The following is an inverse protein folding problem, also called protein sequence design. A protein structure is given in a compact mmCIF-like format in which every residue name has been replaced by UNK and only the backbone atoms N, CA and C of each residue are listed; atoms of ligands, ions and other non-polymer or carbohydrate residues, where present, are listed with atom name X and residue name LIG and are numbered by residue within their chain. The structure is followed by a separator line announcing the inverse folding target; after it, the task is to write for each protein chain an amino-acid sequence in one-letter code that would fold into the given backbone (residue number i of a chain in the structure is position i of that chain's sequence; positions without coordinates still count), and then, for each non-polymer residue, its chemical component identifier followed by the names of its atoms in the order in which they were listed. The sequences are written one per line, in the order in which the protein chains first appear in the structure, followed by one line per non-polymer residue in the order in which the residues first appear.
data_IF_862455450102
#
_entry.id   IF_862455450102
#
_cell.length_a   1.000
_cell.length_b   1.000
_cell.length_c   1.000
_cell.angle_alpha   90.00
_cell.angle_beta   90.00
_cell.angle_gamma   90.00
#
_symmetry.space_group_name_H-M   'P 1'
#
loop_
_entity.id
_entity.type
_entity.pdbx_description
1 polymer ?
#
# COMPACT_ATOMS: atom_id res chain seq x y z
N UNK A 1 22.93 54.92 23.17
CA UNK A 1 21.45 54.38 23.14
C UNK A 1 21.26 54.51 22.06
N UNK A 2 21.67 53.25 21.43
CA UNK A 2 20.89 52.98 19.95
C UNK A 2 21.08 50.89 19.84
N UNK A 3 19.93 50.40 20.28
CA UNK A 3 20.03 48.96 20.35
C UNK A 3 19.36 48.39 18.93
N UNK A 4 19.97 47.47 18.28
CA UNK A 4 20.40 47.13 17.12
C UNK A 4 18.99 45.53 17.72
N UNK A 5 18.00 45.27 17.11
CA UNK A 5 17.14 44.24 17.29
C UNK A 5 17.50 43.84 16.16
N UNK A 6 17.93 42.49 16.39
CA UNK A 6 17.71 41.20 15.83
C UNK A 6 16.32 40.78 15.63
N UNK A 7 16.10 40.87 14.18
CA UNK A 7 14.56 40.02 14.56
C UNK A 7 14.93 38.35 14.11
N UNK A 8 15.10 37.30 15.14
CA UNK A 8 14.99 36.30 14.86
C UNK A 8 13.51 35.66 13.95
N UNK A 9 13.84 35.61 13.03
CA UNK A 9 12.83 34.67 11.92
C UNK A 9 12.83 33.22 12.43
N UNK A 10 12.05 32.56 13.15
CA UNK A 10 11.81 31.49 13.65
C UNK A 10 10.30 30.48 12.63
N UNK A 11 12.32 30.14 11.70
CA UNK A 11 11.77 28.89 10.67
C UNK A 11 10.58 27.90 11.17
N UNK A 12 9.05 28.28 11.07
CA UNK A 12 8.51 27.12 11.26
C UNK A 12 9.01 26.11 10.03
N UNK A 13 9.78 24.62 10.42
CA UNK A 13 9.47 22.97 10.15
C UNK A 13 8.03 23.02 10.13
N UNK A 14 7.30 23.32 9.32
CA UNK A 14 5.91 22.69 8.83
C UNK A 14 6.49 20.91 8.41
N UNK A 15 6.61 20.13 9.01
CA UNK A 15 6.57 18.77 8.92
C UNK A 15 5.77 18.57 7.97
N UNK A 16 6.03 18.32 6.25
CA UNK A 16 5.18 17.63 5.42
C UNK A 16 5.07 16.11 5.99
N UNK A 17 4.09 16.39 6.15
CA UNK A 17 3.41 14.96 5.98
C UNK A 17 3.19 14.15 4.42
N UNK A 18 4.23 13.82 4.52
CA UNK A 18 4.10 12.90 3.09
C UNK A 18 3.13 11.94 3.77
N UNK A 19 1.81 12.38 3.23
CA UNK A 19 0.82 11.59 3.04
C UNK A 19 0.95 10.68 2.05
N UNK A 20 1.35 9.05 1.93
CA UNK A 20 1.45 8.05 1.51
C UNK A 20 0.16 7.99 0.92
N UNK A 21 0.28 8.38 -0.32
CA UNK A 21 -1.29 7.51 -1.13
C UNK A 21 -0.59 7.00 -1.86
N UNK A 22 -1.35 5.40 -1.97
CA UNK A 22 -0.71 4.37 -2.67
C UNK A 22 -2.24 3.97 -3.62
N UNK A 23 -1.59 3.52 -4.66
CA UNK A 23 -2.67 2.84 -6.14
C UNK A 23 -1.52 2.12 -6.85
N UNK A 24 -2.78 1.38 -7.20
CA UNK A 24 -2.38 0.38 -8.66
C UNK A 24 -3.01 1.20 -9.94
N UNK A 25 -2.10 1.83 -10.86
CA UNK A 25 -2.73 2.40 -12.13
C UNK A 25 -2.74 1.36 -13.03
N UNK A 26 -1.91 0.64 -13.07
CA UNK A 26 -2.09 -0.74 -14.31
C UNK A 26 -1.72 -1.55 -13.63
N UNK A 27 -3.15 -2.59 -14.17
CA UNK A 27 -4.11 -2.54 -14.58
C UNK A 27 -5.26 -1.65 -13.71
N UNK A 28 -5.96 -0.68 -13.60
CA UNK A 28 -6.19 0.13 -13.57
C UNK A 28 -7.88 -0.73 -12.72
N UNK A 29 -7.25 -0.66 -10.75
CA UNK A 29 -8.43 -0.92 -10.27
C UNK A 29 -10.26 -0.57 -10.77
N UNK A 30 -11.06 -0.67 -10.51
CA UNK A 30 -12.60 -0.85 -10.19
C UNK A 30 -13.12 -0.18 -8.81
N UNK A 31 -12.92 0.86 -8.23
CA UNK A 31 -13.40 1.83 -7.10
C UNK A 31 -14.73 1.29 -6.87
N UNK A 32 -14.96 0.98 -5.82
CA UNK A 32 -16.06 1.16 -4.79
C UNK A 32 -16.98 2.39 -4.41
N UNK A 33 -16.43 3.44 -4.58
CA UNK A 33 -16.62 4.75 -4.45
C UNK A 33 -16.35 5.73 -5.82
N UNK A 34 -16.09 6.74 -5.95
CA UNK A 34 -16.17 7.89 -6.50
C UNK A 34 -14.52 8.02 -6.93
N UNK A 35 -13.71 8.68 -7.34
CA UNK A 35 -12.22 8.66 -7.19
C UNK A 35 -12.25 9.89 -8.40
N UNK A 36 -12.96 10.81 -8.48
CA UNK A 36 -12.73 11.52 -10.08
C UNK A 36 -12.19 12.81 -9.60
N UNK A 37 -12.40 13.40 -8.03
CA UNK A 37 -11.44 14.32 -7.33
C UNK A 37 -10.70 14.01 -7.06
N UNK A 38 -9.51 15.12 -6.55
CA UNK A 38 -8.74 14.67 -5.48
C UNK A 38 -8.92 15.10 -4.11
N UNK A 39 -10.08 15.15 -3.72
CA UNK A 39 -10.70 14.76 -2.30
C UNK A 39 -10.88 13.33 -2.69
N UNK A 40 -12.14 13.11 -3.13
CA UNK A 40 -11.92 11.62 -3.13
C UNK A 40 -10.63 10.36 -3.43
N UNK A 41 -10.30 10.92 -4.38
CA UNK A 41 -8.94 9.99 -4.54
C UNK A 41 -8.17 9.80 -2.79
N UNK A 42 -7.60 10.79 -2.25
CA UNK A 42 -7.04 10.54 -1.12
C UNK A 42 -7.65 10.22 0.22
N UNK A 43 -9.29 9.79 -0.03
CA UNK A 43 -9.21 9.00 0.79
C UNK A 43 -9.63 7.14 0.41
N UNK A 44 -9.24 7.18 -0.68
CA UNK A 44 -8.92 5.68 -1.39
C UNK A 44 -7.69 5.75 -1.09
N UNK A 45 -6.72 6.49 -1.51
CA UNK A 45 -5.29 5.92 -1.32
C UNK A 45 -4.50 5.86 -0.28
N UNK A 46 -4.86 6.61 0.94
CA UNK A 46 -4.55 6.64 1.89
C UNK A 46 -4.92 4.97 2.58
N UNK A 47 -3.79 5.22 3.31
CA UNK A 47 -3.56 3.99 4.18
C UNK A 47 -4.79 3.22 4.88
N UNK A 48 -5.64 2.21 4.48
CA UNK A 48 -6.79 0.95 4.76
C UNK A 48 -6.82 0.86 6.68
N UNK A 49 -5.43 1.19 7.22
CA UNK A 49 -5.09 0.75 8.66
C UNK A 49 -3.93 1.48 9.09
N UNK A 50 -3.89 1.76 10.22
CA UNK A 50 -2.55 2.53 11.20
C UNK A 50 -2.20 0.50 11.82
N UNK A 51 -1.89 -0.09 11.71
CA UNK A 51 -1.84 -1.36 12.95
C UNK A 51 -1.30 -0.87 14.14
N UNK A 52 -0.58 0.37 14.45
CA UNK A 52 -0.41 0.93 15.83
C UNK A 52 -1.58 1.22 16.56
N UNK A 53 -2.73 1.52 16.23
CA UNK A 53 -3.48 1.92 16.40
C UNK A 53 -4.69 0.57 16.83
N UNK A 54 -4.82 -0.27 16.37
CA UNK A 54 -5.19 -1.88 16.16
C UNK A 54 -4.33 -2.55 17.17
N UNK A 55 -3.48 -1.81 18.38
CA UNK A 55 -2.56 -2.98 19.48
C UNK A 55 -1.62 -3.58 18.49
N UNK A 56 -0.91 -3.63 17.61
CA UNK A 56 0.36 -4.33 17.16
C UNK A 56 1.06 -3.42 18.05
N UNK A 57 2.52 -3.88 18.52
CA UNK A 57 3.66 -3.74 18.97
C UNK A 57 4.05 -3.58 17.42
N UNK A 58 4.55 -2.57 16.39
CA UNK A 58 5.20 -1.93 15.49
C UNK A 58 6.75 -2.02 15.45
N UNK A 59 7.26 -2.81 15.06
CA UNK A 59 8.78 -2.53 14.58
C UNK A 59 9.36 -2.47 12.95
N UNK A 60 10.86 -2.29 12.95
CA UNK A 60 11.18 -1.95 11.48
C UNK A 60 11.05 -3.26 10.87
N UNK A 61 11.74 -4.21 11.35
CA UNK A 61 11.79 -5.69 10.87
C UNK A 61 10.41 -6.16 10.98
N UNK A 62 9.11 -6.15 10.06
CA UNK A 62 7.95 -6.52 9.87
C UNK A 62 8.38 -8.23 9.76
N UNK A 63 9.38 -8.27 8.41
CA UNK A 63 9.24 -10.00 8.18
C UNK A 63 9.74 -10.70 9.49
N UNK A 64 10.60 -10.45 10.32
CA UNK A 64 10.60 -10.72 12.04
C UNK A 64 9.18 -11.62 12.62
N UNK A 65 8.41 -9.86 12.44
CA UNK A 65 7.30 -10.26 13.09
C UNK A 65 6.43 -11.16 12.62
N UNK A 66 6.30 -11.11 11.03
CA UNK A 66 5.32 -12.46 10.87
C UNK A 66 5.97 -14.08 10.83
N UNK A 67 7.71 -13.88 11.16
CA UNK A 67 7.69 -15.67 11.33
C UNK A 67 7.54 -15.68 13.10
N UNK A 68 7.62 -14.73 13.24
CA UNK A 68 7.89 -15.03 15.54
C UNK A 68 6.40 -15.05 15.51
N UNK A 69 4.88 -14.57 14.96
CA UNK A 69 3.53 -14.45 15.31
C UNK A 69 3.18 -15.83 14.37
N UNK A 70 3.82 -16.70 13.43
CA UNK A 70 3.04 -17.76 12.97
C UNK A 70 2.36 -17.59 11.57
N UNK A 71 2.83 -16.26 10.93
CA UNK A 71 2.36 -15.85 9.87
C UNK A 71 3.18 -16.19 8.58
N UNK A 72 2.58 -16.83 7.30
CA UNK A 72 3.23 -17.27 6.20
C UNK A 72 3.67 -16.20 5.37
N UNK A 73 3.46 -15.50 5.29
CA UNK A 73 3.53 -14.36 3.97
C UNK A 73 2.50 -13.37 4.07
N UNK A 74 2.86 -12.23 3.43
CA UNK A 74 2.23 -10.77 3.94
C UNK A 74 0.43 -10.98 3.37
N UNK A 75 0.50 -11.97 2.52
CA UNK A 75 -1.63 -12.41 2.21
C UNK A 75 -1.77 -12.79 3.32
N UNK A 76 -1.04 -14.21 3.87
CA UNK A 76 -1.75 -14.50 5.28
C UNK A 76 -1.96 -13.80 6.21
N UNK A 77 -0.68 -13.16 6.52
CA UNK A 77 -0.75 -11.67 7.55
C UNK A 77 -2.63 -11.15 7.36
N UNK A 78 -2.52 -10.17 6.38
CA UNK A 78 -3.44 -9.16 5.66
C UNK A 78 -4.87 -10.60 5.92
N UNK A 79 -5.03 -11.62 5.61
CA UNK A 79 -6.03 -12.10 5.73
C UNK A 79 -6.11 -12.87 7.17
N UNK A 80 -5.46 -12.86 8.43
CA UNK A 80 -5.60 -13.88 9.09
C UNK A 80 -5.16 -12.81 10.14
N UNK A 81 -4.61 -11.56 9.92
CA UNK A 81 -4.12 -10.89 11.48
C UNK A 81 -5.42 -9.86 11.75
N UNK A 82 -5.83 -9.80 13.30
CA UNK A 82 -7.02 -8.84 13.58
C UNK A 82 -6.81 -7.37 13.47
N UNK A 83 -7.15 -6.75 12.82
CA UNK A 83 -7.24 -4.83 12.60
C UNK A 83 -8.46 -4.84 11.82
N UNK A 84 -8.60 -3.47 12.45
CA UNK A 84 -10.08 -2.84 11.61
C UNK A 84 -9.28 -2.38 10.17
N UNK A 85 -10.04 -1.69 9.45
CA UNK A 85 -9.83 -1.20 8.08
C UNK A 85 -11.12 0.23 8.49
N UNK A 86 -10.68 1.36 7.40
CA UNK A 86 -11.66 2.28 7.47
C UNK A 86 -13.14 2.22 6.99
N UNK A 87 -13.76 3.06 7.68
CA UNK A 87 -15.17 2.50 7.53
C UNK A 87 -15.70 2.34 6.31
N UNK A 88 -15.65 0.93 5.78
CA UNK A 88 -16.55 1.04 4.07
C UNK A 88 -15.92 0.06 3.57
N UNK A 89 -14.73 -0.04 4.05
CA UNK A 89 -13.36 -0.72 3.06
C UNK A 89 -13.47 -2.06 3.33
N UNK A 90 -13.60 -3.34 2.02
CA UNK A 90 -13.52 -4.24 2.18
C UNK A 90 -12.46 -4.86 3.13
N UNK A 91 -12.37 -5.75 3.87
CA UNK A 91 -11.85 -7.18 4.46
C UNK A 91 -10.57 -7.43 3.26
N UNK A 92 -11.24 -8.08 2.48
CA UNK A 92 -9.75 -8.82 1.21
C UNK A 92 -9.30 -7.37 -0.10
N UNK A 93 -10.39 -6.28 -0.29
CA UNK A 93 -9.98 -5.67 -1.27
C UNK A 93 -10.20 -3.93 -1.25
N UNK A 94 -9.83 -3.80 0.36
CA UNK A 94 -10.03 -2.25 0.48
C UNK A 94 -11.42 -1.75 -0.09
N UNK A 95 -11.28 -0.89 -1.19
CA UNK A 95 -11.28 0.01 -2.02
C UNK A 95 -12.19 -0.11 -3.20
N UNK A 96 -11.29 -1.20 -3.60
CA UNK A 96 -11.76 -1.89 -4.74
C UNK A 96 -12.77 -3.28 -5.19
N UNK A 97 -13.41 -2.78 -6.02
CA UNK A 97 -14.27 -3.98 -6.21
C UNK A 97 -13.84 -5.06 -7.41
N UNK A 98 -13.59 -6.37 -6.55
CA UNK A 98 -13.41 -7.61 -7.13
C UNK A 98 -14.40 -8.48 -8.13
N UNK A 99 -15.05 -7.75 -8.18
CA UNK A 99 -16.66 -8.00 -9.37
C UNK A 99 -16.81 -6.67 -10.12
N UNK A 100 -15.61 -5.87 -10.23
CA UNK A 100 -15.92 -4.23 -10.77
C UNK A 100 -15.55 -4.46 -12.60
N UNK A 101 -15.50 -4.03 -13.21
CA UNK A 101 -15.21 -3.43 -14.60
C UNK A 101 -13.91 -4.46 -14.74
N UNK A 102 -13.68 -5.81 -15.73
CA UNK A 102 -12.31 -6.51 -15.91
C UNK A 102 -11.28 -5.58 -16.50
N UNK A 103 -9.80 -5.42 -16.41
CA UNK A 103 -9.35 -5.05 -17.55
C UNK A 103 -8.32 -5.92 -18.07
N UNK A 104 -7.78 -5.61 -19.25
CA UNK A 104 -7.11 -6.71 -20.19
C UNK A 104 -5.90 -6.77 -19.50
N UNK A 105 -5.30 -8.10 -19.32
CA UNK A 105 -3.69 -8.35 -18.78
C UNK A 105 -3.15 -7.93 -19.82
N UNK A 106 -2.02 -6.82 -18.97
CA UNK A 106 -0.86 -6.25 -20.14
C UNK A 106 -0.66 -7.05 -21.16
N UNK A 107 -0.86 -6.85 -22.12
CA UNK A 107 0.16 -7.79 -23.41
C UNK A 107 1.94 -7.71 -23.15
N UNK A 108 2.11 -6.63 -22.78
CA UNK A 108 3.78 -6.61 -22.51
C UNK A 108 4.10 -6.52 -21.32
N UNK A 109 3.36 -7.19 -20.09
CA UNK A 109 3.94 -7.62 -18.48
C UNK A 109 3.82 -6.20 -18.16
N UNK A 110 3.13 -4.99 -18.18
CA UNK A 110 3.40 -3.70 -17.54
C UNK A 110 2.54 -3.66 -16.23
N UNK A 111 2.80 -3.59 -14.90
CA UNK A 111 2.82 -2.91 -13.87
C UNK A 111 2.99 -1.89 -13.67
N UNK A 112 1.84 -0.36 -13.12
CA UNK A 112 2.27 -0.07 -12.93
C UNK A 112 1.68 0.80 -11.41
N UNK A 113 2.20 1.61 -10.39
CA UNK A 113 1.59 2.47 -9.11
C UNK A 113 2.27 3.53 -8.73
N UNK A 114 1.41 4.11 -7.89
CA UNK A 114 2.36 5.49 -7.44
C UNK A 114 3.73 5.05 -6.94
N UNK A 115 4.14 4.25 -6.60
CA UNK A 115 5.78 3.72 -5.94
C UNK A 115 5.37 4.01 -4.53
N UNK A 116 6.56 2.70 -3.99
CA UNK A 116 6.69 2.12 -2.61
C UNK A 116 7.11 3.16 -1.94
N UNK A 117 6.93 3.90 -0.86
CA UNK A 117 7.27 5.22 -0.48
C UNK A 117 7.58 4.91 0.80
N UNK A 118 7.50 4.04 1.42
CA UNK A 118 8.39 3.12 2.84
C UNK A 118 9.06 1.83 2.52
N UNK A 119 9.48 1.48 3.74
CA UNK A 119 10.05 0.32 3.82
C UNK A 119 8.79 -0.74 4.06
N UNK A 120 9.17 -1.67 3.16
CA UNK A 120 8.20 -2.93 3.91
C UNK A 120 8.03 -3.55 2.92
N UNK A 121 7.48 -5.20 2.94
CA UNK A 121 6.69 -6.16 2.21
C UNK A 121 5.85 -5.49 1.35
N UNK A 122 5.82 -6.17 0.01
CA UNK A 122 4.59 -6.20 -0.80
C UNK A 122 4.70 -7.85 -1.43
N UNK A 123 3.79 -8.18 -1.83
CA UNK A 123 2.76 -9.58 -2.60
C UNK A 123 1.60 -9.32 -3.80
N UNK A 124 2.48 -9.52 -4.64
CA UNK A 124 1.36 -9.67 -5.82
C UNK A 124 0.62 -11.09 -5.93
N UNK A 125 -0.45 -11.57 -5.83
CA UNK A 125 -0.89 -12.71 -6.90
C UNK A 125 -2.29 -12.66 -7.73
N UNK A 126 -1.87 -13.41 -8.49
CA UNK A 126 -3.29 -13.76 -9.83
C UNK A 126 -3.75 -15.03 -8.90
N UNK A 127 -5.28 -14.51 -8.81
CA UNK A 127 -5.88 -15.82 -8.09
C UNK A 127 -4.70 -15.84 -6.98
N UNK A 128 -4.55 -17.55 -6.65
CA UNK A 128 -3.65 -17.98 -5.55
C UNK A 128 -2.19 -18.19 -5.90
N UNK A 129 -2.21 -17.62 -7.10
CA UNK A 129 -0.53 -17.79 -7.30
C UNK A 129 -0.11 -16.77 -7.18
N UNK A 130 0.88 -17.18 -6.44
CA UNK A 130 2.07 -16.11 -6.25
C UNK A 130 3.18 -15.04 -7.63
N UNK A 131 3.08 -14.31 -7.77
CA UNK A 131 3.34 -13.43 -8.82
C UNK A 131 4.99 -12.76 -8.60
N UNK A 132 5.01 -11.85 -7.59
CA UNK A 132 6.13 -11.13 -7.00
C UNK A 132 5.82 -11.13 -5.45
N UNK A 133 7.10 -11.16 -4.83
CA UNK A 133 7.27 -10.92 -3.36
C UNK A 133 8.19 -10.07 -2.93
N UNK A 134 9.09 -9.41 -2.09
CA UNK A 134 9.83 -8.92 -1.60
C UNK A 134 9.78 -8.35 -0.23
N UNK A 135 11.16 -8.60 0.28
CA UNK A 135 10.75 -8.22 1.94
C UNK A 135 10.67 -7.02 1.68
N UNK A 136 10.94 -5.93 1.06
CA UNK A 136 11.01 -4.72 1.31
C UNK A 136 11.07 -4.13 -0.78
N UNK A 137 9.77 -4.00 -0.85
CA UNK A 137 9.39 -3.18 -2.06
C UNK A 137 9.84 -1.79 -2.34
N UNK A 138 10.43 -0.93 -1.41
CA UNK A 138 10.60 0.42 -2.00
C UNK A 138 12.42 0.75 -2.36
N UNK A 139 13.10 -1.00 -1.87
CA UNK A 139 14.59 -1.07 -2.22
C UNK A 139 14.00 -2.01 -3.17
N UNK A 140 13.63 -3.02 -3.85
CA UNK A 140 13.44 -3.76 -5.14
C UNK A 140 12.67 -3.03 -5.95
N UNK A 141 12.09 -2.38 -5.96
CA UNK A 141 11.19 -2.08 -7.22
C UNK A 141 10.91 -0.17 -6.87
N UNK A 142 11.98 0.15 -7.73
CA UNK A 142 12.58 1.58 -7.54
C UNK A 142 11.97 2.27 -8.25
N UNK A 143 11.20 1.89 -9.72
CA UNK A 143 10.71 2.33 -10.55
C UNK A 143 9.20 1.87 -10.60
N UNK A 144 8.27 3.46 -10.66
CA UNK A 144 6.81 3.18 -10.71
C UNK A 144 6.18 2.13 -11.66
N UNK A 145 7.29 1.96 -12.89
CA UNK A 145 6.36 0.98 -13.82
C UNK A 145 7.53 -0.13 -13.66
N UNK A 146 7.14 -1.47 -13.71
CA UNK A 146 7.85 -2.29 -13.72
C UNK A 146 7.30 -3.64 -14.68
N UNK A 147 7.64 -4.64 -14.87
CA UNK A 147 7.07 -5.99 -15.49
C UNK A 147 7.12 -6.87 -14.14
N UNK A 148 5.50 -7.85 -14.74
CA UNK A 148 5.08 -8.13 -13.57
C UNK A 148 4.62 -9.57 -14.42
N UNK A 149 4.81 -10.79 -13.79
CA UNK A 149 4.38 -12.13 -14.83
C UNK A 149 2.45 -12.88 -14.65
N UNK A 150 1.69 -12.05 -15.50
CA UNK A 150 0.79 -12.40 -15.34
C UNK A 150 0.18 -14.19 -15.72
N UNK A 151 1.05 -15.03 -16.33
CA UNK A 151 0.61 -16.08 -16.77
C UNK A 151 0.01 -16.90 -15.47
N UNK A 152 0.22 -16.53 -14.35
CA UNK A 152 -0.64 -17.02 -13.84
C UNK A 152 -2.27 -16.98 -13.36
N UNK A 153 -2.90 -16.15 -14.14
CA UNK A 153 -3.89 -15.56 -14.17
C UNK A 153 -4.80 -17.00 -15.20
N UNK A 154 -4.27 -16.94 -15.94
CA UNK A 154 -4.79 -18.12 -17.21
C UNK A 154 -5.83 -16.70 -18.03
N UNK A 155 -6.88 -17.34 -18.28
CA UNK A 155 -7.97 -16.47 -19.30
C UNK A 155 -8.60 -15.36 -18.00
N UNK A 156 -8.76 -15.67 -17.30
CA UNK A 156 -9.43 -14.41 -16.24
C UNK A 156 -8.69 -14.40 -14.76
N UNK A 157 -8.52 -13.79 -13.88
CA UNK A 157 -8.17 -13.95 -12.36
C UNK A 157 -8.32 -12.60 -11.65
N UNK A 158 -8.66 -12.49 -10.55
CA UNK A 158 -8.59 -11.26 -9.72
C UNK A 158 -6.48 -11.44 -9.39
N UNK A 159 -6.21 -10.08 -9.70
CA UNK A 159 -5.21 -9.68 -9.20
C UNK A 159 -5.18 -9.54 -7.92
N UNK A 160 -4.68 -9.43 -6.78
CA UNK A 160 -4.12 -8.81 -5.63
C UNK A 160 -3.07 -8.01 -5.15
N UNK A 161 -3.05 -7.27 -5.14
CA UNK A 161 -1.96 -6.31 -4.68
C UNK A 161 -2.02 -5.97 -2.76
N UNK A 162 -0.94 -6.44 -2.42
CA UNK A 162 -0.68 -6.14 -1.13
C UNK A 162 0.80 -5.21 -0.90
N UNK A 163 0.94 -4.36 -0.13
CA UNK A 163 1.66 -3.70 0.62
C UNK A 163 1.34 -2.87 2.00
N UNK A 164 2.54 -3.66 2.62
CA UNK A 164 2.93 -3.19 3.98
C UNK A 164 3.87 -2.23 4.20
N UNK A 165 3.59 -0.91 4.56
CA UNK A 165 4.22 0.16 4.86
C UNK A 165 5.20 0.61 5.96
N UNK A 166 5.99 0.49 6.39
CA UNK A 166 6.87 0.61 7.83
C UNK A 166 7.24 1.86 7.65
N UNK A 167 6.81 3.07 8.18
CA UNK A 167 7.15 3.85 8.44
C UNK A 167 7.63 4.52 9.99
N UNK A 168 9.14 5.11 9.75
CA UNK A 168 9.68 5.63 11.38
C UNK A 168 9.04 6.89 11.26
N UNK A 169 8.56 7.58 12.56
CA UNK A 169 7.85 8.76 12.47
C UNK A 169 8.45 9.48 13.99
N UNK A 170 9.02 10.08 14.33
CA UNK A 170 9.37 10.88 15.47
C UNK A 170 10.07 9.72 16.48
N UNK A 171 10.68 8.64 16.26
CA UNK A 171 11.25 7.66 16.91
C UNK A 171 10.48 6.39 17.19
N UNK A 172 9.37 6.37 16.72
CA UNK A 172 7.95 5.34 16.76
C UNK A 172 8.03 4.69 14.98
N UNK A 173 7.97 3.60 15.32
CA UNK A 173 7.06 2.87 13.44
C UNK A 173 5.93 3.10 13.69
N UNK A 174 4.64 3.09 12.38
CA UNK A 174 3.74 2.77 11.81
C UNK A 174 3.83 1.92 10.77
N UNK A 175 2.68 1.27 10.80
CA UNK A 175 2.45 0.11 9.47
C UNK A 175 1.29 0.49 9.22
N UNK A 176 1.40 0.53 8.05
CA UNK A 176 0.54 0.91 7.07
C UNK A 176 0.12 -0.05 6.31
N UNK A 177 -1.23 -0.29 6.20
CA UNK A 177 -2.12 -1.46 5.35
C UNK A 177 -2.33 -1.10 3.96
N UNK A 178 -1.83 -1.38 2.79
CA UNK A 178 -2.61 -1.41 1.81
C UNK A 178 -3.27 -2.51 0.48
N UNK A 179 -4.00 -2.30 -0.07
CA UNK A 179 -4.31 -3.67 -0.53
C UNK A 179 -5.37 -3.00 -1.50
N UNK A 180 -5.32 -3.86 -2.52
CA UNK A 180 -6.21 -3.88 -3.75
C UNK A 180 -6.47 -4.95 -4.46
N UNK A 181 -7.88 -5.30 -4.90
CA UNK A 181 -8.21 -6.18 -5.77
C UNK A 181 -8.30 -5.88 -7.30
N UNK A 182 -7.64 -6.71 -8.43
CA UNK A 182 -8.15 -6.15 -9.76
C UNK A 182 -8.60 -7.32 -10.79
N UNK A 183 -10.12 -6.77 -11.22
CA UNK A 183 -10.54 -8.22 -12.08
C UNK A 183 -9.85 -8.18 -13.26
N UNK A 184 -9.32 -9.65 -13.65
CA UNK A 184 -8.62 -9.03 -15.02
C UNK A 184 -9.09 -9.96 -16.05
N UNK A 185 -8.50 -10.17 -17.10
CA UNK A 185 -9.15 -10.80 -18.63
C UNK A 185 -8.36 -10.94 -19.52
#
# INVERSE_FOLDING_TARGET
LTSIAVIGSALALQSLSVEAHQVVYVPSPTWTRANSTASERRELWNPLSFLEKEGFKTQENFTQYQVDNGYKSLRDFMERAKYKLTDGADQACGWTDPKGIPQQIPEDGTMRTSGYTHDGPCEIYMGDKLALSYLNCHESITDQTFKLDYSGCGDSCILYWYWLGVRKLKGKFSWQVYKECIPLY
#
